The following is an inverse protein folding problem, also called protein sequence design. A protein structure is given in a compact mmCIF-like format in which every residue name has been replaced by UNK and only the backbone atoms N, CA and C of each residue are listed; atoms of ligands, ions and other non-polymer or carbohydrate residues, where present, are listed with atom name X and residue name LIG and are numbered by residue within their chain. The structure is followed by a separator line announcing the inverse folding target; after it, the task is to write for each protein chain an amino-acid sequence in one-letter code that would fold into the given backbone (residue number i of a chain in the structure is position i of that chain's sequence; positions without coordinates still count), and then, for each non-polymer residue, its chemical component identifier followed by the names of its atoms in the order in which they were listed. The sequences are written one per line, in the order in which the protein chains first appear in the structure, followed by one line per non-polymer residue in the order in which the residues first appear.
data_IF_110843297124
#
_entry.id   IF_110843297124
#
_cell.length_a   1.000
_cell.length_b   1.000
_cell.length_c   1.000
_cell.angle_alpha   90.00
_cell.angle_beta   90.00
_cell.angle_gamma   90.00
#
_symmetry.space_group_name_H-M   'P 1'
#
loop_
_entity.id
_entity.type
_entity.pdbx_description
1 polymer ?
#
# COMPACT_ATOMS: atom_id res chain seq x y z
N UNK A 1 -0.61 -12.48 16.06
CA UNK A 1 0.46 -12.29 15.07
C UNK A 1 -0.64 -12.02 13.40
N UNK A 2 -0.82 -12.75 12.72
CA UNK A 2 -0.99 -12.53 11.73
C UNK A 2 -2.14 -11.91 11.19
N UNK A 3 -2.81 -10.76 12.12
CA UNK A 3 -3.91 -9.87 11.98
C UNK A 3 -2.90 -8.41 12.53
N UNK A 4 -1.91 -8.40 13.52
CA UNK A 4 -1.32 -7.40 14.10
C UNK A 4 -0.61 -6.90 12.69
N UNK A 5 -0.29 -8.37 12.11
CA UNK A 5 0.90 -7.64 10.78
C UNK A 5 0.43 -6.94 9.68
N UNK A 6 -1.06 -7.45 9.44
CA UNK A 6 -1.49 -6.81 8.53
C UNK A 6 -2.32 -5.52 8.34
N UNK A 7 -2.87 -5.36 9.89
CA UNK A 7 -2.98 -3.95 10.77
C UNK A 7 -1.66 -3.12 10.26
N UNK A 8 -0.26 -3.42 10.75
CA UNK A 8 0.77 -2.46 10.94
C UNK A 8 0.75 -2.11 9.08
N UNK A 9 0.76 -3.15 8.31
CA UNK A 9 0.68 -2.80 6.80
C UNK A 9 -0.33 -2.07 6.08
N UNK A 10 -1.64 -2.27 6.79
CA UNK A 10 -3.06 -1.28 6.37
C UNK A 10 -2.55 0.04 6.76
N UNK A 11 -2.03 0.34 7.92
CA UNK A 11 -1.59 1.69 8.68
C UNK A 11 -0.50 2.69 8.81
N UNK A 12 0.68 2.07 8.68
CA UNK A 12 1.79 2.39 8.95
C UNK A 12 2.48 3.27 7.04
N UNK A 13 1.44 2.96 6.02
CA UNK A 13 1.52 3.51 4.54
C UNK A 13 1.07 5.08 5.01
N UNK A 14 -0.24 5.01 5.16
CA UNK A 14 -1.08 5.84 4.90
C UNK A 14 -0.45 6.98 6.13
N UNK A 15 -0.20 6.20 7.32
CA UNK A 15 0.26 7.05 8.85
C UNK A 15 1.13 8.24 8.29
N UNK A 16 2.43 7.58 7.30
CA UNK A 16 3.32 8.34 6.83
C UNK A 16 3.43 8.80 5.39
N UNK A 17 2.51 8.46 4.87
CA UNK A 17 1.91 9.93 3.99
C UNK A 17 1.39 11.20 4.51
N UNK A 18 0.67 10.76 5.58
CA UNK A 18 0.49 12.40 6.55
C UNK A 18 1.19 13.02 7.35
N UNK A 19 2.38 12.47 7.12
CA UNK A 19 3.79 12.92 7.70
C UNK A 19 4.04 13.89 6.51
N UNK A 20 3.67 13.83 5.82
CA UNK A 20 4.25 14.81 4.14
C UNK A 20 4.08 15.95 4.53
N UNK A 21 2.67 16.38 5.16
CA UNK A 21 2.46 17.18 5.45
C UNK A 21 3.31 18.51 6.30
N UNK A 22 4.43 17.79 7.24
CA UNK A 22 5.06 18.38 7.71
C UNK A 22 6.09 18.46 7.42
N UNK A 23 6.86 18.52 6.33
CA UNK A 23 7.63 18.70 5.36
C UNK A 23 7.34 20.11 4.70
N UNK A 24 8.93 20.96 4.12
CA UNK A 24 8.81 21.83 3.79
C UNK A 24 8.38 22.05 2.19
N UNK A 25 7.90 23.30 1.64
CA UNK A 25 7.65 23.73 0.36
C UNK A 25 8.93 23.24 -0.70
N UNK A 26 10.05 22.69 0.00
CA UNK A 26 11.70 22.64 -1.27
C UNK A 26 11.28 21.53 -2.01
N UNK A 27 11.45 21.70 -2.93
CA UNK A 27 11.20 20.60 -4.18
C UNK A 27 12.24 18.99 -3.36
N UNK A 28 13.26 19.29 -2.18
CA UNK A 28 14.23 18.14 -2.06
C UNK A 28 13.58 17.44 -0.97
N UNK A 29 12.65 18.52 -0.07
CA UNK A 29 11.89 17.71 0.73
C UNK A 29 11.56 16.43 1.12
N UNK A 30 10.93 15.82 -0.65
CA UNK A 30 10.44 14.31 -0.65
C UNK A 30 12.20 13.65 -0.41
N UNK A 31 13.49 13.51 -0.61
CA UNK A 31 14.36 13.17 -0.31
C UNK A 31 14.45 13.22 0.86
N UNK A 32 14.17 14.12 1.43
CA UNK A 32 14.51 13.84 3.02
C UNK A 32 13.30 12.94 3.54
N UNK A 33 12.38 12.66 3.20
CA UNK A 33 11.15 11.98 3.63
C UNK A 33 11.29 10.56 2.90
N UNK A 34 11.85 10.56 1.88
CA UNK A 34 12.23 9.15 1.59
C UNK A 34 13.65 8.18 2.80
N UNK A 35 14.40 9.22 3.36
CA UNK A 35 15.43 8.54 4.22
C UNK A 35 13.91 7.81 5.65
N UNK A 36 13.36 7.64 6.14
CA UNK A 36 12.97 7.05 6.32
C UNK A 36 12.14 5.51 5.89
N UNK A 37 11.52 5.70 4.77
CA UNK A 37 11.29 4.41 4.36
C UNK A 37 12.53 3.84 3.50
N UNK A 38 13.86 4.62 3.59
CA UNK A 38 15.26 3.92 3.02
C UNK A 38 15.73 2.99 3.94
N UNK A 39 15.76 3.65 5.16
CA UNK A 39 16.49 3.46 6.27
C UNK A 39 15.52 1.87 6.37
N UNK A 40 14.44 1.91 6.23
CA UNK A 40 13.49 0.41 6.41
C UNK A 40 14.20 -0.65 5.41
N UNK A 41 14.15 -0.05 4.54
CA UNK A 41 14.43 -0.73 3.47
C UNK A 41 16.16 -1.31 3.80
N UNK A 42 16.54 -0.42 3.81
CA UNK A 42 18.10 -1.35 3.93
C UNK A 42 18.54 -2.05 5.39
N UNK A 43 17.51 -1.80 6.54
CA UNK A 43 17.34 -2.56 7.62
C UNK A 43 16.92 -3.96 7.07
N UNK A 44 15.59 -4.17 6.01
CA UNK A 44 14.88 -4.98 5.91
C UNK A 44 15.64 -6.36 4.80
N UNK A 45 16.45 -5.60 3.94
CA UNK A 45 17.29 -6.12 3.29
C UNK A 45 19.47 -6.77 4.14
N UNK A 46 18.71 -5.95 4.52
CA UNK A 46 20.10 -6.47 5.60
C UNK A 46 19.87 -7.59 6.56
N UNK A 47 18.92 -7.84 7.34
CA UNK A 47 18.66 -8.88 8.27
C UNK A 47 17.89 -9.96 6.90
N UNK A 48 17.39 -9.59 5.78
CA UNK A 48 16.56 -10.83 5.08
C UNK A 48 17.93 -11.39 4.26
N UNK A 49 18.77 -10.76 3.82
CA UNK A 49 20.51 -11.53 3.34
C UNK A 49 20.68 -12.13 4.26
N UNK A 50 20.87 -11.92 5.47
CA UNK A 50 21.68 -12.27 6.82
C UNK A 50 22.96 -11.73 6.93
N UNK A 51 23.28 -10.29 6.77
CA UNK A 51 24.20 -9.37 7.07
C UNK A 51 24.01 -8.76 8.21
N UNK A 52 22.76 -8.20 8.84
CA UNK A 52 22.47 -8.38 10.27
C UNK A 52 21.60 -9.35 10.91
N UNK A 53 22.02 -9.89 12.07
CA UNK A 53 21.18 -10.81 12.93
C UNK A 53 19.80 -10.22 13.87
N UNK A 54 18.87 -9.80 13.31
CA UNK A 54 17.78 -9.23 14.01
C UNK A 54 16.29 -10.37 14.34
N UNK A 55 16.91 -10.78 15.16
CA UNK A 55 15.67 -12.07 15.80
C UNK A 55 14.07 -11.58 15.96
N UNK A 56 14.12 -10.42 16.23
CA UNK A 56 13.04 -9.94 16.63
C UNK A 56 12.07 -9.11 15.41
N UNK A 57 12.67 -8.67 14.44
CA UNK A 57 12.68 -8.19 12.91
C UNK A 57 12.30 -9.15 12.55
N UNK A 58 12.60 -10.93 12.47
CA UNK A 58 12.18 -11.66 11.73
C UNK A 58 10.83 -12.40 12.29
N UNK A 59 11.31 -12.33 13.44
CA UNK A 59 9.60 -12.34 14.63
C UNK A 59 8.40 -12.04 14.06
N UNK A 60 8.28 -10.96 13.82
CA UNK A 60 7.53 -9.66 14.19
C UNK A 60 6.65 -9.77 12.61
N UNK A 61 8.05 -10.00 11.41
CA UNK A 61 7.39 -9.53 10.04
C UNK A 61 7.27 -11.26 9.14
N UNK A 62 7.82 -11.87 9.90
CA UNK A 62 8.14 -13.58 8.95
C UNK A 62 6.63 -14.05 9.10
N UNK A 63 6.43 -15.08 8.95
CA UNK A 63 5.52 -15.79 9.03
C UNK A 63 5.47 -17.18 9.44
N UNK A 64 6.98 -17.76 8.53
CA UNK A 64 7.38 -19.41 8.97
C UNK A 64 8.58 -19.00 9.69
N UNK A 65 9.35 -17.77 10.16
CA UNK A 65 10.49 -17.72 11.08
C UNK A 65 11.83 -17.50 9.93
N UNK A 66 11.26 -17.43 9.01
CA UNK A 66 12.64 -17.72 7.82
C UNK A 66 12.59 -15.95 7.85
N UNK A 67 14.04 -15.36 7.33
CA UNK A 67 14.42 -14.09 7.01
C UNK A 67 14.55 -14.08 5.73
N UNK A 68 14.24 -14.94 5.23
CA UNK A 68 14.16 -14.50 3.17
C UNK A 68 13.04 -14.16 3.53
N UNK A 69 11.53 -14.34 4.07
CA UNK A 69 10.21 -13.35 3.92
C UNK A 69 10.38 -11.92 3.93
N UNK A 70 11.83 -11.42 4.56
CA UNK A 70 11.36 -9.50 4.79
C UNK A 70 12.09 -9.23 3.35
N UNK A 71 12.45 -10.38 2.22
CA UNK A 71 12.86 -9.96 0.82
C UNK A 71 11.76 -9.88 0.03
N UNK A 72 10.36 -10.15 0.49
CA UNK A 72 9.12 -10.22 -0.55
C UNK A 72 8.20 -9.27 -0.01
N UNK A 73 7.21 -9.21 -0.14
CA UNK A 73 6.03 -8.76 0.23
C UNK A 73 6.71 -7.26 1.09
N UNK A 74 7.31 -7.48 2.23
CA UNK A 74 7.55 -6.52 3.23
C UNK A 74 8.93 -5.53 2.74
N UNK A 75 9.70 -5.72 1.73
CA UNK A 75 10.89 -5.32 0.98
C UNK A 75 9.71 -4.54 0.09
N UNK A 76 9.20 -5.41 -0.83
CA UNK A 76 8.55 -4.82 -2.03
C UNK A 76 7.59 -3.23 -1.38
N UNK A 77 6.32 -3.53 -0.16
CA UNK A 77 5.93 -2.69 0.52
C UNK A 77 7.16 -1.49 0.39
N UNK A 78 7.96 -1.29 1.12
CA UNK A 78 8.94 -0.62 1.18
C UNK A 78 9.33 0.56 0.10
N UNK A 79 9.23 -0.54 -0.89
CA UNK A 79 10.09 0.31 -3.23
C UNK A 79 8.99 0.72 -3.10
N UNK A 80 7.84 0.29 -2.83
CA UNK A 80 6.47 1.71 -3.67
C UNK A 80 6.48 2.87 -2.65
N UNK A 81 6.71 2.77 -1.09
CA UNK A 81 6.83 3.39 -0.57
C UNK A 81 7.55 4.96 -0.80
N UNK A 82 8.65 4.06 -0.94
CA UNK A 82 10.09 5.08 -1.71
C UNK A 82 9.42 5.69 -3.19
N UNK A 83 9.35 4.87 -4.07
CA UNK A 83 8.61 5.25 -4.95
C UNK A 83 7.37 5.82 -4.98
N UNK A 84 6.85 5.89 -4.66
CA UNK A 84 5.66 7.27 -4.46
C UNK A 84 6.13 8.54 -3.59
N UNK A 85 6.97 8.35 -2.67
CA UNK A 85 7.20 9.41 -2.02
C UNK A 85 8.08 10.29 -3.19
N UNK A 86 9.65 9.50 -3.92
CA UNK A 86 9.92 9.96 -4.65
C UNK A 86 9.67 10.70 -5.94
N UNK A 87 8.96 9.71 -6.44
CA UNK A 87 8.15 10.12 -8.17
C UNK A 87 6.78 10.75 -7.69
N UNK A 88 6.33 10.36 -6.88
CA UNK A 88 4.58 11.22 -6.77
C UNK A 88 4.40 11.68 -5.41
N UNK A 89 4.87 12.73 -5.55
CA UNK A 89 5.57 13.38 -4.23
C UNK A 89 4.05 13.95 -3.55
N UNK A 90 4.19 14.81 -2.56
CA UNK A 90 2.54 15.17 -2.19
C UNK A 90 1.71 16.17 -2.72
N UNK A 91 2.48 16.63 -4.10
CA UNK A 91 2.10 17.88 -5.25
C UNK A 91 0.95 16.83 -6.33
N UNK A 92 1.26 15.84 -6.20
CA UNK A 92 0.90 14.20 -7.23
C UNK A 92 -0.10 13.50 -6.65
N UNK A 93 -1.57 13.85 -7.04
CA UNK A 93 -2.48 12.67 -6.22
C UNK A 93 -2.43 11.25 -6.81
N UNK A 94 -1.05 10.53 -7.39
CA UNK A 94 -0.82 9.57 -8.53
C UNK A 94 0.00 8.75 -6.73
N UNK A 95 0.53 9.38 -6.23
CA UNK A 95 1.44 8.63 -5.08
C UNK A 95 0.23 8.58 -3.97
N UNK A 96 -0.49 9.56 -3.82
CA UNK A 96 -1.80 9.16 -2.53
C UNK A 96 -2.13 8.04 -2.71
N UNK A 97 -3.00 7.94 -4.16
CA UNK A 97 -4.07 7.00 -4.88
C UNK A 97 -2.94 5.57 -4.55
N UNK A 98 -1.12 5.37 -5.03
CA UNK A 98 -1.05 4.42 -5.32
C UNK A 98 -0.79 4.07 -3.66
N UNK A 99 -0.32 4.25 -2.64
CA UNK A 99 -0.75 3.97 -0.90
C UNK A 99 -1.66 3.95 -0.88
N UNK A 100 -2.62 4.35 -0.87
CA UNK A 100 -4.21 4.04 -0.39
C UNK A 100 -4.73 2.86 -0.97
N UNK A 101 -4.52 2.76 -2.43
CA UNK A 101 -4.83 1.35 -3.04
C UNK A 101 -4.39 -0.06 -2.25
N UNK A 102 -2.85 -0.12 -2.06
CA UNK A 102 -1.82 -0.80 -1.41
C UNK A 102 -2.30 -1.13 -0.02
N UNK A 103 -2.24 0.23 0.40
CA UNK A 103 -2.74 -0.11 2.50
C UNK A 103 -3.96 0.04 2.58
N UNK A 104 -4.81 1.15 2.42
CA UNK A 104 -6.36 0.56 2.41
C UNK A 104 -7.37 -0.38 1.77
N UNK A 105 -6.92 -0.47 0.23
CA UNK A 105 -7.40 -1.55 -0.67
C UNK A 105 -6.80 -2.85 -0.26
N UNK A 106 -5.69 -3.39 -0.36
CA UNK A 106 -4.88 -4.90 -0.10
C UNK A 106 -5.06 -5.12 1.13
N UNK A 107 -4.73 -4.50 2.22
CA UNK A 107 -4.77 -3.95 3.92
C UNK A 107 -6.79 -4.98 3.91
N UNK A 108 -7.31 -4.01 3.52
CA UNK A 108 -8.85 -4.21 3.48
C UNK A 108 -9.06 -5.83 3.46
N UNK A 109 -8.74 -5.83 1.66
CA UNK A 109 -9.15 -7.34 1.19
C UNK A 109 -8.58 -8.15 1.88
N UNK A 110 -7.51 -8.39 2.79
CA UNK A 110 -7.30 -9.35 3.51
C UNK A 110 -7.85 -9.76 4.52
N UNK A 111 -8.18 -8.54 4.95
CA UNK A 111 -8.60 -8.56 6.55
C UNK A 111 -9.95 -9.18 6.61
N UNK A 112 -10.77 -8.57 5.29
CA UNK A 112 -12.19 -8.84 5.67
C UNK A 112 -12.12 -10.15 4.28
N UNK A 113 -11.32 -10.24 3.33
CA UNK A 113 -11.69 -11.90 3.07
C UNK A 113 -10.99 -13.18 3.56
N UNK A 114 -10.69 -12.93 4.64
CA UNK A 114 -9.90 -13.84 5.73
C UNK A 114 -11.33 -14.01 6.58
N UNK A 115 -12.21 -13.27 7.37
CA UNK A 115 -13.30 -12.95 8.02
C UNK A 115 -14.55 -13.37 7.36
N UNK A 116 -14.66 -13.13 6.21
CA UNK A 116 -15.80 -13.09 5.63
C UNK A 116 -15.77 -13.58 4.46
N UNK A 117 -14.64 -13.71 3.87
CA UNK A 117 -14.64 -14.33 2.66
C UNK A 117 -14.42 -15.99 1.88
N UNK A 118 -14.61 -16.93 2.89
CA UNK A 118 -14.87 -18.05 3.12
C UNK A 118 -15.78 -18.91 1.75
N UNK A 119 -16.86 -18.35 2.03
CA UNK A 119 -18.22 -18.87 1.66
C UNK A 119 -18.26 -18.32 0.15
N UNK A 120 -17.31 -17.50 -0.38
CA UNK A 120 -17.56 -16.93 -1.91
C UNK A 120 -16.52 -16.76 -2.35
N UNK A 121 -15.71 -17.58 -2.84
CA UNK A 121 -14.42 -17.56 -3.47
C UNK A 121 -14.48 -16.83 -4.81
N UNK A 122 -13.62 -16.38 -5.14
CA UNK A 122 -13.35 -15.90 -6.95
C UNK A 122 -13.37 -17.38 -7.79
N UNK A 123 -13.93 -17.05 -8.75
CA UNK A 123 -13.69 -18.70 -9.61
C UNK A 123 -12.24 -18.96 -10.09
N UNK A 124 -11.53 -17.75 -10.89
CA UNK A 124 -10.32 -17.48 -11.17
C UNK A 124 -9.02 -18.01 -10.31
N UNK A 125 -9.53 -17.23 -9.43
CA UNK A 125 -8.27 -17.04 -7.94
C UNK A 125 -8.77 -17.87 -6.58
N UNK A 126 -9.06 -18.99 -6.32
CA UNK A 126 -9.44 -19.58 -5.21
C UNK A 126 -8.53 -18.79 -3.84
N UNK A 127 -7.35 -18.33 -4.01
CA UNK A 127 -7.11 -17.74 -2.99
C UNK A 127 -8.17 -16.45 -2.47
N UNK A 128 -8.27 -15.48 -3.20
CA UNK A 128 -9.30 -14.61 -3.50
C UNK A 128 -10.86 -14.73 -3.05
N UNK A 129 -10.98 -13.65 -2.63
CA UNK A 129 -12.90 -13.50 -2.42
C UNK A 129 -13.68 -12.68 -2.31
N UNK A 130 -15.13 -12.52 -3.23
CA UNK A 130 -16.02 -11.83 -3.50
C UNK A 130 -15.96 -10.62 -2.32
N UNK A 131 -15.65 -10.78 -1.30
CA UNK A 131 -15.69 -9.73 0.27
C UNK A 131 -14.49 -9.36 -0.07
N UNK A 132 -13.45 -9.92 -0.01
CA UNK A 132 -12.26 -9.02 -0.31
C UNK A 132 -12.03 -8.49 -1.31
N UNK A 133 -12.38 -8.44 -2.87
CA UNK A 133 -12.67 -7.62 -3.56
C UNK A 133 -13.37 -6.19 -3.43
N UNK A 134 -14.55 -6.80 -2.55
CA UNK A 134 -15.40 -5.38 -2.46
C UNK A 134 -15.08 -4.48 -1.33
N UNK A 135 -14.10 -5.17 -0.38
CA UNK A 135 -13.14 -4.53 0.91
C UNK A 135 -12.12 -3.61 -0.26
N UNK A 136 -11.62 -4.00 -0.75
CA UNK A 136 -10.12 -3.91 -1.59
C UNK A 136 -10.94 -2.35 -2.78
N UNK A 137 -12.26 -2.43 -3.33
CA UNK A 137 -12.22 -1.29 -3.95
C UNK A 137 -13.28 -0.45 -2.95
N UNK A 138 -13.57 -0.88 -2.01
CA UNK A 138 -14.65 0.08 -1.25
C UNK A 138 -13.05 0.99 -0.10
N UNK A 139 -12.00 -0.14 0.54
CA UNK A 139 -11.25 0.45 1.35
C UNK A 139 -10.06 1.28 0.61
N UNK A 140 -9.74 0.99 -0.75
CA UNK A 140 -8.96 1.91 -1.35
C UNK A 140 -9.42 3.30 -2.06
N UNK A 141 -10.80 3.24 -2.65
CA UNK A 141 -11.68 4.47 -2.96
C UNK A 141 -12.26 5.17 -1.97
N UNK A 142 -12.10 4.68 -1.07
CA UNK A 142 -12.67 5.61 0.31
C UNK A 142 -11.15 6.36 0.54
N UNK A 143 -10.02 5.48 1.26
CA UNK A 143 -9.03 6.14 1.25
C UNK A 143 -8.12 6.81 0.89
N UNK A 144 -8.38 6.67 -0.79
CA UNK A 144 -7.90 7.58 -1.97
C UNK A 144 -8.49 9.12 -1.90
N UNK A 145 -9.65 9.08 -1.78
CA UNK A 145 -10.40 10.06 -1.83
C UNK A 145 -10.55 10.76 -0.51
N UNK A 146 -10.26 10.49 0.60
CA UNK A 146 -9.90 10.91 1.63
C UNK A 146 -8.61 12.08 1.66
N UNK A 147 -7.41 11.15 1.01
CA UNK A 147 -6.15 12.04 1.16
C UNK A 147 -5.98 12.71 0.62
N UNK A 148 -6.42 12.57 -1.14
CA UNK A 148 -6.79 13.44 -2.12
C UNK A 148 -7.57 14.94 -1.54
N UNK A 149 -9.01 14.80 -1.14
CA UNK A 149 -9.50 15.91 -0.39
C UNK A 149 -8.72 16.60 0.75
N UNK A 150 -8.17 15.76 1.68
CA UNK A 150 -6.82 16.64 2.80
C UNK A 150 -5.98 17.54 1.70
N UNK A 151 -5.29 16.55 0.87
CA UNK A 151 -4.10 17.38 0.38
C UNK A 151 -4.53 18.71 -0.33
N UNK A 152 -5.32 18.34 -1.24
CA UNK A 152 -5.88 19.07 -2.18
C UNK A 152 -6.17 20.93 -0.85
N UNK A 153 -7.30 20.20 -0.24
CA UNK A 153 -7.98 21.38 0.82
C UNK A 153 -6.52 22.21 1.68
N UNK A 154 -5.49 21.27 1.65
CA UNK A 154 -4.03 21.71 2.13
C UNK A 154 -3.53 22.99 1.40
N UNK A 155 -3.84 22.77 -0.07
CA UNK A 155 -3.36 23.77 -1.00
C UNK A 155 -2.20 22.99 -1.94
N UNK A 156 -2.00 21.22 -1.33
CA UNK A 156 -0.29 21.02 -2.14
C UNK A 156 -0.85 20.93 -3.93
N UNK A 157 -2.06 20.62 -3.94
CA UNK A 157 -2.90 21.09 -5.22
C UNK A 157 -4.14 21.01 -5.47
N UNK A 158 -4.42 21.62 -6.66
CA UNK A 158 -5.91 22.11 -7.03
C UNK A 158 -6.84 20.82 -6.62
N UNK A 159 -8.28 21.30 -6.19
CA UNK A 159 -9.48 20.37 -5.69
C UNK A 159 -9.67 20.41 -7.25
N UNK A 160 -10.37 18.98 -7.43
CA UNK A 160 -10.56 18.28 -8.67
C UNK A 160 -12.44 18.15 -8.41
N UNK A 161 -13.46 18.82 -9.41
CA UNK A 161 -14.90 18.46 -9.26
C UNK A 161 -15.13 17.01 -8.57
N UNK A 162 -16.35 17.09 -7.80
CA UNK A 162 -16.26 15.68 -7.04
C UNK A 162 -16.91 14.73 -8.41
N UNK A 163 -17.60 15.02 -9.18
CA UNK A 163 -18.14 14.23 -10.20
C UNK A 163 -17.15 13.41 -10.96
N UNK A 164 -15.82 14.17 -11.31
CA UNK A 164 -14.52 13.90 -12.09
C UNK A 164 -13.80 13.18 -10.95
N UNK A 165 -13.77 13.18 -9.35
CA UNK A 165 -13.09 12.47 -9.00
C UNK A 165 -13.01 11.36 -8.15
N UNK A 166 -14.73 11.67 -8.10
CA UNK A 166 -15.68 10.13 -8.03
C UNK A 166 -15.38 8.90 -9.20
N UNK A 167 -15.16 9.83 -10.73
CA UNK A 167 -15.43 8.89 -11.63
C UNK A 167 -14.28 8.51 -12.29
N UNK A 168 -13.00 9.43 -12.14
CA UNK A 168 -11.70 8.29 -12.21
C UNK A 168 -11.40 7.62 -11.13
N UNK A 169 -11.44 8.07 -9.81
CA UNK A 169 -10.97 7.04 -8.56
C UNK A 169 -11.84 5.74 -8.49
N UNK A 170 -13.18 5.88 -9.42
CA UNK A 170 -13.99 4.57 -9.05
C UNK A 170 -13.60 3.65 -10.34
N UNK A 171 -12.44 4.33 -11.37
CA UNK A 171 -11.88 3.49 -12.43
C UNK A 171 -10.88 2.88 -12.01
N UNK A 172 -9.99 4.23 -11.49
CA UNK A 172 -8.60 3.18 -10.94
C UNK A 172 -8.81 2.11 -9.88
N UNK A 173 -9.49 2.36 -8.77
CA UNK A 173 -10.03 1.40 -8.23
C UNK A 173 -10.31 0.16 -8.56
N UNK A 174 -11.07 -0.03 -9.56
CA UNK A 174 -11.94 -1.18 -10.53
C UNK A 174 -10.69 -1.53 -10.23
N UNK A 175 -9.22 -1.05 -11.65
CA UNK A 175 -8.79 -1.76 -12.32
C UNK A 175 -7.61 -2.38 -11.46
N UNK A 176 -7.37 -1.68 -10.29
CA UNK A 176 -6.53 -2.20 -9.31
C UNK A 176 -7.06 -3.18 -8.64
N UNK A 177 -8.37 -3.65 -8.36
CA UNK A 177 -9.52 -4.32 -7.70
C UNK A 177 -9.46 -5.72 -8.67
N UNK A 178 -9.50 -5.52 -10.25
CA UNK A 178 -9.65 -6.60 -11.61
C UNK A 178 -8.11 -7.17 -11.06
N UNK A 179 -6.69 -6.15 -10.88
CA UNK A 179 -5.43 -6.83 -10.84
C UNK A 179 -5.11 -7.86 -9.60
N UNK A 180 -5.81 -6.82 -8.68
CA UNK A 180 -5.63 -7.63 -7.24
C UNK A 180 -6.68 -9.69 -7.48
N UNK A 181 -7.37 -9.32 -8.19
CA UNK A 181 -8.20 -10.59 -7.54
C UNK A 181 -7.79 -11.47 -8.86
N UNK A 182 -6.65 -10.99 -9.79
CA UNK A 182 -6.22 -12.18 -10.73
C UNK A 182 -5.26 -13.13 -10.29
N UNK A 183 -4.86 -14.38 -10.61
CA UNK A 183 -3.55 -14.98 -9.97
C UNK A 183 -2.14 -14.42 -10.50
N UNK A 184 -1.99 -13.30 -10.35
CA UNK A 184 -0.66 -12.73 -10.88
C UNK A 184 0.25 -12.17 -9.78
N UNK A 185 -0.63 -12.38 -8.82
CA UNK A 185 0.49 -12.71 -7.38
C UNK A 185 1.68 -13.80 -7.01
N UNK A 186 1.20 -14.86 -7.77
CA UNK A 186 2.23 -16.11 -8.14
C UNK A 186 3.71 -15.33 -9.02
N UNK A 187 3.47 -14.03 -9.66
CA UNK A 187 5.01 -14.06 -10.35
C UNK A 187 5.07 -13.16 -9.64
N UNK A 188 4.31 -11.46 -9.53
CA UNK A 188 4.29 -9.64 -8.80
C UNK A 188 3.53 -9.62 -7.74
N UNK A 189 4.13 -9.75 -6.49
CA UNK A 189 3.59 -9.10 -5.63
C UNK A 189 2.68 -7.88 -5.48
N UNK A 190 1.58 -7.77 -4.47
CA UNK A 190 0.54 -7.15 -5.03
C UNK A 190 0.67 -6.11 -4.48
N UNK A 191 2.18 -5.92 -3.40
CA UNK A 191 2.36 -4.86 -2.90
C UNK A 191 3.00 -3.54 -4.33
N UNK A 192 2.97 -4.04 -5.32
CA UNK A 192 3.78 -4.04 -6.59
C UNK A 192 2.59 -3.83 -7.19
N UNK A 193 2.17 -4.93 -8.15
CA UNK A 193 1.08 -4.83 -9.18
C UNK A 193 0.04 -3.65 -8.79
N UNK A 194 -0.77 -3.54 -7.69
CA UNK A 194 -1.71 -2.67 -7.48
C UNK A 194 -1.58 -1.31 -7.67
N UNK A 195 -0.23 -0.88 -6.64
CA UNK A 195 0.17 0.66 -6.89
C UNK A 195 0.72 0.73 -8.50
N UNK A 196 0.87 0.15 -9.15
CA UNK A 196 1.31 0.26 -10.71
C UNK A 196 0.90 0.45 -11.60
N UNK A 197 -0.84 0.12 -11.46
CA UNK A 197 -2.08 0.26 -12.13
C UNK A 197 -2.76 1.59 -11.64
N UNK A 198 -2.30 1.75 -9.97
CA UNK A 198 -3.22 2.93 -9.88
C UNK A 198 -2.39 4.16 -9.71
#
# INVERSE_FOLDING_TARGET
QKLSRKLVHTTTGPIFVLTWILFSASPDARYLAAVVPMLNFSRLMAVGTGLISDPGLVKSVSRSGDRGELLKGPLFYVVTLVAATVLCWRDNPAGLIAVAMMCGGDGLADIVGRRWGGGAKLPINKAKSWAGSFAMLLGGFGMSYGLISLFCNLGFFSCYPPATMLSCLGAVALGATIVEALPINQYVDDNVSVPVVA
#
